data_IF_460311144479
#
_entry.id   IF_460311144479
#
_cell.length_a   1.000
_cell.length_b   1.000
_cell.length_c   1.000
_cell.angle_alpha   90.00
_cell.angle_beta   90.00
_cell.angle_gamma   90.00
#
_symmetry.space_group_name_H-M   'P 1'
#
loop_
_entity.id
_entity.type
_entity.pdbx_description
1 polymer ?
#
# COMPACT_ATOMS: atom_id res chain seq x y z
N UNK A 1 -7.66 10.05 16.79
CA UNK A 1 -6.56 10.61 17.40
C UNK A 1 -5.24 10.73 16.73
N UNK A 2 -5.47 10.02 16.11
CA UNK A 2 -4.34 9.39 15.50
C UNK A 2 -3.53 9.77 13.83
N UNK A 3 -4.77 10.45 13.38
CA UNK A 3 -4.82 11.14 11.82
C UNK A 3 -4.63 12.30 11.94
N UNK A 4 -3.84 13.21 11.47
CA UNK A 4 -3.41 14.50 11.49
C UNK A 4 -3.42 15.20 10.34
N UNK A 5 -4.62 15.85 10.22
CA UNK A 5 -4.53 17.28 8.91
C UNK A 5 -3.00 18.35 8.97
N UNK A 6 -1.86 17.76 7.99
CA UNK A 6 -0.96 18.68 7.72
C UNK A 6 -0.25 18.16 6.69
N UNK A 7 0.03 19.30 5.69
CA UNK A 7 0.40 19.41 4.54
C UNK A 7 1.76 19.64 4.14
N UNK A 8 2.59 19.95 5.32
CA UNK A 8 4.00 19.55 5.37
C UNK A 8 4.82 18.28 5.19
N UNK A 9 4.14 17.38 5.24
CA UNK A 9 4.54 15.53 5.00
C UNK A 9 4.90 15.43 3.49
N UNK A 10 4.05 16.05 2.92
CA UNK A 10 3.64 15.83 1.18
C UNK A 10 4.94 16.75 0.34
N UNK A 11 5.30 17.55 1.18
CA UNK A 11 5.63 18.29 -0.30
C UNK A 11 7.05 17.98 -0.74
N UNK A 12 7.74 17.23 0.31
CA UNK A 12 8.87 16.12 -1.22
C UNK A 12 8.46 14.88 -0.91
N UNK A 13 7.26 14.40 -0.75
CA UNK A 13 6.95 12.92 -0.66
C UNK A 13 6.61 11.91 -2.15
N UNK A 14 7.77 11.19 -2.49
CA UNK A 14 7.72 10.43 -3.42
C UNK A 14 6.80 9.48 -4.06
N UNK A 15 6.15 9.04 -2.90
CA UNK A 15 5.32 8.02 -2.68
C UNK A 15 3.86 8.89 -3.32
N UNK A 16 3.75 9.85 -3.20
CA UNK A 16 2.46 11.03 -3.62
C UNK A 16 3.09 11.75 -5.39
N UNK A 17 4.08 12.12 -4.96
CA UNK A 17 4.32 13.01 -6.46
C UNK A 17 4.92 12.33 -7.97
N UNK A 18 5.12 11.00 -7.68
CA UNK A 18 5.41 9.86 -8.70
C UNK A 18 4.28 9.45 -9.49
N UNK A 19 2.90 8.98 -9.42
CA UNK A 19 1.57 8.30 -9.22
C UNK A 19 0.87 9.17 -9.51
N UNK A 20 0.98 10.43 -8.74
CA UNK A 20 -0.44 11.66 -9.27
C UNK A 20 -0.19 12.62 -10.57
N UNK A 21 0.85 12.34 -11.99
CA UNK A 21 0.72 13.09 -12.60
C UNK A 21 -0.06 12.04 -13.86
N UNK A 22 0.21 10.15 -13.52
CA UNK A 22 -0.33 9.57 -13.87
C UNK A 22 -2.09 9.52 -13.68
N UNK A 23 -2.44 9.65 -12.68
CA UNK A 23 -3.86 10.11 -11.85
C UNK A 23 -4.43 11.22 -12.94
N UNK A 24 -3.46 12.00 -12.79
CA UNK A 24 -4.39 13.39 -13.27
C UNK A 24 -4.82 13.22 -14.79
N UNK A 25 -3.75 12.40 -15.67
CA UNK A 25 -3.83 12.18 -16.90
C UNK A 25 -4.74 11.06 -17.17
N UNK A 26 -5.18 9.90 -16.67
CA UNK A 26 -5.95 8.92 -16.77
C UNK A 26 -7.44 9.47 -16.23
N UNK A 27 -7.66 10.53 -15.38
CA UNK A 27 -8.67 10.23 -14.64
C UNK A 27 -9.06 11.98 -14.10
N UNK A 28 -8.59 13.15 -15.27
CA UNK A 28 -8.83 14.64 -14.86
C UNK A 28 -10.10 15.00 -14.14
N UNK A 29 -9.71 15.65 -13.17
CA UNK A 29 -10.61 15.97 -11.97
C UNK A 29 -11.56 15.09 -10.97
N UNK A 30 -10.45 13.73 -11.17
CA UNK A 30 -10.34 13.24 -9.52
C UNK A 30 -10.06 13.67 -8.89
N UNK A 31 -10.95 13.51 -7.15
CA UNK A 31 -10.18 13.95 -6.43
C UNK A 31 -9.62 12.99 -5.51
N UNK A 32 -8.23 13.30 -5.00
CA UNK A 32 -7.65 12.60 -4.85
C UNK A 32 -7.50 13.37 -2.79
N UNK A 33 -7.55 11.71 -1.76
CA UNK A 33 -7.39 12.11 -0.86
C UNK A 33 -6.12 11.48 -0.73
N UNK A 34 -5.02 12.26 -0.38
CA UNK A 34 -3.72 11.89 0.23
C UNK A 34 -3.28 10.91 1.90
N UNK A 35 -2.78 10.00 1.89
CA UNK A 35 -3.02 9.57 3.86
C UNK A 35 -1.54 8.83 3.53
N UNK A 36 -0.87 9.30 4.03
CA UNK A 36 1.24 9.71 4.43
C UNK A 36 1.24 8.59 5.60
N UNK A 37 1.72 7.70 5.60
CA UNK A 37 2.02 6.36 6.76
C UNK A 37 3.16 6.64 7.02
N UNK A 38 3.67 7.15 8.59
CA UNK A 38 5.05 7.48 9.27
C UNK A 38 5.71 6.04 8.92
N UNK A 39 5.08 5.24 9.24
CA UNK A 39 5.87 3.80 9.86
C UNK A 39 5.17 2.41 9.15
N UNK A 40 5.01 1.13 9.62
CA UNK A 40 4.86 0.22 9.62
C UNK A 40 4.09 -0.62 10.83
N UNK A 41 3.85 -0.02 11.43
CA UNK A 41 3.44 -0.69 12.82
C UNK A 41 2.27 -1.41 12.83
N UNK A 42 1.75 -1.88 13.64
CA UNK A 42 0.08 -2.50 13.97
C UNK A 42 -0.64 -1.25 14.38
N UNK A 43 0.07 0.16 15.02
CA UNK A 43 -0.94 1.02 15.14
C UNK A 43 -0.92 2.01 13.86
N UNK A 44 -0.10 1.64 13.07
CA UNK A 44 -0.11 2.41 11.46
C UNK A 44 -1.27 1.52 10.72
N UNK A 45 -1.40 0.20 10.72
CA UNK A 45 -2.23 -1.20 10.27
C UNK A 45 -3.74 -0.77 10.94
N UNK A 46 -3.86 -0.68 12.14
CA UNK A 46 -5.15 -0.42 12.84
C UNK A 46 -5.82 1.79 12.09
N UNK A 47 -4.76 2.49 12.08
CA UNK A 47 -5.38 3.86 11.35
C UNK A 47 -5.76 3.45 10.29
N UNK A 48 -5.09 2.92 9.56
CA UNK A 48 -5.68 3.14 8.16
C UNK A 48 -6.89 2.27 7.71
N UNK A 49 -6.88 0.51 8.68
CA UNK A 49 -8.28 0.12 8.78
C UNK A 49 -9.16 1.09 9.26
N UNK A 50 -8.87 2.23 10.36
CA UNK A 50 -10.25 3.33 10.39
C UNK A 50 -10.45 4.24 9.32
N UNK A 51 -9.75 4.42 8.46
CA UNK A 51 -9.97 5.21 7.37
C UNK A 51 -10.78 4.60 6.29
N UNK A 52 -10.51 3.21 6.09
CA UNK A 52 -11.59 2.41 5.11
C UNK A 52 -12.76 1.82 5.95
N UNK A 53 -12.79 1.45 7.40
CA UNK A 53 -13.97 1.23 7.76
C UNK A 53 -15.15 2.72 7.63
N UNK A 54 -14.58 4.16 7.48
CA UNK A 54 -15.41 5.19 7.65
C UNK A 54 -15.32 5.50 6.39
N UNK A 55 -15.12 5.49 5.07
CA UNK A 55 -15.26 4.78 3.59
C UNK A 55 -16.44 4.23 3.09
N UNK A 56 -16.38 2.95 4.28
CA UNK A 56 -17.47 1.53 3.77
C UNK A 56 -18.87 2.25 4.89
N UNK A 57 -18.99 2.97 6.04
CA UNK A 57 -20.21 2.99 6.53
C UNK A 57 -21.05 3.98 6.03
N UNK A 58 -20.35 4.87 4.93
CA UNK A 58 -21.32 5.43 4.38
C UNK A 58 -21.56 6.82 4.34
N UNK A 59 -22.82 6.92 3.49
CA UNK A 59 -22.57 8.27 2.61
C UNK A 59 -23.12 9.75 3.57
N UNK A 60 -23.64 9.39 4.76
CA UNK A 60 -24.35 10.48 5.25
C UNK A 60 -23.35 12.20 5.65
N UNK A 61 -21.52 11.51 6.32
CA UNK A 61 -21.29 12.84 6.51
C UNK A 61 -20.52 13.24 5.83
N UNK A 62 -19.98 12.28 4.63
CA UNK A 62 -18.61 12.90 3.51
C UNK A 62 -19.30 12.77 1.86
N UNK A 63 -20.26 13.43 2.22
CA UNK A 63 -20.29 13.27 0.63
C UNK A 63 -21.48 11.77 -0.36
N UNK A 64 -21.63 11.10 0.42
CA UNK A 64 -22.17 10.55 -0.70
C UNK A 64 -21.13 8.81 -1.04
N UNK A 65 -20.19 9.05 -0.55
CA UNK A 65 -18.50 8.30 -1.42
C UNK A 65 -18.75 6.80 -0.04
N UNK A 66 -18.58 6.09 -0.66
CA UNK A 66 -18.23 4.72 -0.11
C UNK A 66 -16.92 4.20 -0.76
N UNK A 67 -16.49 3.13 -0.18
CA UNK A 67 -15.34 2.23 -0.23
C UNK A 67 -15.77 1.49 -2.01
N UNK A 68 -16.87 1.28 -2.33
CA UNK A 68 -16.63 1.06 -3.22
C UNK A 68 -16.81 1.47 -5.04
N UNK A 69 -17.22 3.52 -4.33
CA UNK A 69 -17.00 4.56 -5.47
C UNK A 69 -15.85 4.85 -5.07
N UNK A 70 -14.43 4.08 -4.33
CA UNK A 70 -13.15 4.50 -3.60
C UNK A 70 -12.18 3.66 -4.58
N UNK A 71 -11.48 4.16 -5.22
CA UNK A 71 -9.95 3.89 -5.95
C UNK A 71 -9.03 3.90 -4.50
N UNK A 72 -8.50 3.11 -4.11
CA UNK A 72 -7.67 2.88 -3.35
C UNK A 72 -6.05 2.63 -3.91
N UNK A 73 -5.66 3.49 -4.18
CA UNK A 73 -3.55 3.49 -4.26
C UNK A 73 -2.62 2.96 -3.23
N UNK A 74 -2.13 2.42 -3.45
CA UNK A 74 -0.86 2.67 -2.16
C UNK A 74 0.27 2.01 -2.84
N UNK A 75 0.69 3.49 -2.58
CA UNK A 75 2.39 3.72 -3.30
C UNK A 75 3.39 3.43 -1.92
N UNK A 76 4.69 2.55 -2.54
CA UNK A 76 5.46 2.53 -1.95
C UNK A 76 6.81 1.58 -2.54
N UNK A 77 7.80 0.98 -1.68
CA UNK A 77 8.69 0.03 -2.48
C UNK A 77 8.37 -1.05 -1.88
N UNK A 78 8.66 -2.02 -2.78
CA UNK A 78 7.82 -3.65 -2.06
C UNK A 78 9.63 -3.91 -1.31
N UNK A 79 10.37 -3.15 -1.62
CA UNK A 79 11.68 -3.41 -0.52
C UNK A 79 12.45 -2.19 0.19
N UNK A 80 12.73 -2.40 1.11
CA UNK A 80 13.80 -1.20 1.37
C UNK A 80 15.10 -1.28 0.34
N UNK A 81 15.99 -0.57 0.81
CA UNK A 81 17.63 -0.26 0.16
C UNK A 81 18.50 -1.56 0.70
N UNK A 82 18.86 -2.39 0.45
CA UNK A 82 19.63 -4.10 1.11
C UNK A 82 19.82 -4.41 0.14
N UNK A 83 21.37 -5.43 0.44
CA UNK A 83 21.88 -6.22 -0.25
C UNK A 83 20.97 -7.07 -1.56
N UNK A 84 21.17 -7.30 -2.81
CA UNK A 84 20.52 -8.30 -3.47
C UNK A 84 20.03 -9.69 -2.75
N UNK A 85 20.96 -10.56 -2.06
CA UNK A 85 19.92 -11.57 -2.06
C UNK A 85 19.21 -11.44 -0.97
N UNK A 86 18.91 -10.75 0.01
CA UNK A 86 18.00 -10.01 1.00
C UNK A 86 17.13 -9.30 0.55
N UNK A 87 17.02 -8.10 -0.78
CA UNK A 87 16.81 -7.34 -1.56
C UNK A 87 15.59 -8.90 -2.18
N UNK A 88 15.91 -9.71 -2.87
CA UNK A 88 15.17 -10.73 -3.26
C UNK A 88 14.16 -11.79 -2.22
N UNK A 89 14.77 -11.82 -1.26
CA UNK A 89 13.74 -13.00 -0.04
C UNK A 89 12.43 -12.04 0.45
N UNK A 90 13.04 -10.64 0.55
CA UNK A 90 11.95 -9.88 1.06
C UNK A 90 11.21 -9.21 0.00
N UNK A 91 11.36 -9.17 -0.95
CA UNK A 91 10.56 -9.11 -2.33
C UNK A 91 9.57 -10.81 -2.33
N UNK A 92 10.31 -11.09 -2.39
CA UNK A 92 9.52 -12.83 -2.93
C UNK A 92 8.44 -13.07 -1.95
N UNK A 93 9.21 -12.73 -0.31
CA UNK A 93 8.15 -12.81 0.44
C UNK A 93 6.95 -12.40 0.85
N UNK A 94 7.36 -10.97 0.42
CA UNK A 94 5.92 -9.66 0.61
C UNK A 94 5.32 -10.24 -0.45
N UNK A 95 5.93 -10.16 -2.07
CA UNK A 95 4.48 -10.91 -2.68
C UNK A 95 3.88 -12.29 -2.59
N UNK A 96 4.61 -13.15 -2.50
CA UNK A 96 3.71 -14.36 -1.85
C UNK A 96 2.45 -14.12 -1.15
N UNK A 97 2.90 -13.10 -0.02
CA UNK A 97 1.98 -13.28 1.56
C UNK A 97 0.76 -12.28 0.50
N UNK A 98 0.98 -11.18 -0.38
CA UNK A 98 -0.17 -10.34 -0.85
C UNK A 98 -1.19 -10.99 -1.76
N UNK A 99 -0.33 -11.91 -2.80
CA UNK A 99 -0.88 -12.44 -3.77
C UNK A 99 -1.55 -14.13 -3.29
N UNK A 100 -1.61 -14.37 -1.65
CA UNK A 100 -2.32 -15.24 -1.51
C UNK A 100 -3.20 -14.64 -0.78
N UNK A 101 -3.27 -13.20 -0.15
CA UNK A 101 -4.36 -12.79 0.40
C UNK A 101 -3.69 -12.98 2.23
N UNK A 102 -3.19 -13.19 2.30
CA UNK A 102 -2.21 -13.81 3.95
C UNK A 102 -2.15 -12.15 4.81
N UNK A 103 -2.91 -11.74 4.58
CA UNK A 103 -2.91 -10.30 5.40
C UNK A 103 -2.53 -10.09 7.06
N UNK A 104 -2.95 -11.26 7.56
CA UNK A 104 -2.57 -11.58 8.74
C UNK A 104 -1.00 -11.74 9.45
N UNK A 105 -0.84 -12.87 8.55
CA UNK A 105 0.75 -13.06 8.23
C UNK A 105 1.85 -11.76 7.95
N UNK A 106 1.44 -11.03 7.19
CA UNK A 106 1.99 -9.58 6.60
C UNK A 106 2.51 -9.42 8.32
N UNK A 107 1.94 -8.50 8.82
CA UNK A 107 2.14 -8.71 10.51
C UNK A 107 3.43 -9.31 11.11
N UNK A 108 3.38 -10.75 10.97
CA UNK A 108 4.45 -11.58 11.69
C UNK A 108 5.67 -11.16 11.03
N UNK A 109 5.47 -11.68 9.64
CA UNK A 109 6.58 -11.67 8.67
C UNK A 109 7.37 -10.23 8.56
N UNK A 110 6.69 -8.88 9.16
CA UNK A 110 7.37 -7.60 9.32
C UNK A 110 8.23 -8.23 10.83
N UNK A 111 7.39 -8.04 11.60
CA UNK A 111 7.97 -8.70 13.14
C UNK A 111 9.18 -9.35 13.51
N UNK A 112 9.56 -10.45 11.99
CA UNK A 112 10.73 -10.84 11.83
C UNK A 112 11.58 -10.69 11.49
N UNK A 113 11.40 -9.55 10.60
CA UNK A 113 12.35 -8.96 9.74
C UNK A 113 12.15 -9.87 8.51
N UNK A 114 11.45 -10.75 8.26
CA UNK A 114 11.37 -11.82 6.70
C UNK A 114 10.29 -10.40 5.66
N UNK A 115 9.97 -9.50 5.85
CA UNK A 115 10.18 -8.33 4.58
C UNK A 115 10.51 -6.94 5.20
N UNK A 116 10.43 -6.05 3.99
CA UNK A 116 11.14 -4.55 4.40
C UNK A 116 10.37 -3.40 3.81
N UNK A 117 8.91 -3.61 2.85
CA UNK A 117 8.12 -3.31 1.91
C UNK A 117 7.32 -1.90 3.06
N UNK A 118 7.58 -0.81 2.20
CA UNK A 118 6.97 0.22 3.33
C UNK A 118 5.70 0.89 3.41
N UNK A 119 5.15 0.02 2.24
CA UNK A 119 3.52 0.49 2.27
C UNK A 119 2.94 -0.92 2.96
N UNK A 120 3.73 -1.91 3.57
CA UNK A 120 3.46 -3.15 4.35
C UNK A 120 1.91 -3.10 5.32
N UNK A 121 1.96 -2.54 5.59
CA UNK A 121 0.62 -1.61 7.29
C UNK A 121 -0.78 -1.59 6.42
N UNK A 122 -0.54 -1.05 5.29
CA UNK A 122 -1.84 -0.28 4.70
C UNK A 122 -2.52 -1.47 4.01
N UNK A 123 -1.49 -2.41 3.12
CA UNK A 123 -1.72 -3.62 2.26
C UNK A 123 -2.08 -4.55 2.96
N UNK A 124 -1.82 -4.94 4.55
CA UNK A 124 -2.56 -5.88 5.29
C UNK A 124 -3.89 -5.36 5.32
N UNK A 125 -3.93 -3.81 5.78
CA UNK A 125 -5.29 -2.81 6.17
C UNK A 125 -6.04 -3.84 4.76
N UNK A 126 -5.53 -3.35 3.72
CA UNK A 126 -6.62 -3.01 2.70
C UNK A 126 -7.01 -4.25 2.32
N UNK A 127 -6.44 -5.73 2.52
CA UNK A 127 -6.54 -7.32 2.41
C UNK A 127 -7.02 -7.79 3.36
N UNK A 128 -6.86 -7.61 4.12
CA UNK A 128 -8.16 -7.88 5.31
C UNK A 128 -9.47 -7.13 5.64
N UNK A 129 -9.66 -6.11 4.57
CA UNK A 129 -10.96 -5.88 4.40
C UNK A 129 -11.72 -6.19 3.62
N UNK A 130 -10.91 -5.96 2.29
CA UNK A 130 -11.65 -6.40 1.10
C UNK A 130 -11.75 -7.94 1.33
N UNK A 131 -10.88 -9.24 2.07
CA UNK A 131 -11.21 -10.28 1.80
C UNK A 131 -10.27 -10.94 0.57
N UNK A 132 -9.44 -9.67 -0.36
CA UNK A 132 -8.76 -10.06 -1.49
C UNK A 132 -7.40 -10.68 -1.14
N UNK A 133 -6.63 -10.58 -2.40
CA UNK A 133 -5.83 -10.88 -2.87
C UNK A 133 -4.95 -10.18 -4.28
N UNK A 134 -3.86 -10.33 -3.78
CA UNK A 134 -2.62 -9.71 -5.16
C UNK A 134 -3.00 -10.65 -6.47
N UNK A 135 -2.71 -9.85 -7.82
CA UNK A 135 -2.33 -9.87 -9.05
C UNK A 135 -0.93 -8.82 -9.16
N UNK A 136 -0.20 -9.83 -9.52
CA UNK A 136 1.29 -8.96 -10.01
C UNK A 136 1.62 -8.36 -11.33
N UNK A 137 1.24 -7.57 -11.54
CA UNK A 137 1.10 -7.29 -13.29
C UNK A 137 2.31 -6.91 -13.87
N UNK A 138 3.49 -6.15 -13.16
CA UNK A 138 4.85 -6.55 -12.76
C UNK A 138 5.91 -5.93 -12.25
N UNK A 139 7.06 -6.15 -12.07
CA UNK A 139 8.10 -5.77 -10.67
C UNK A 139 9.51 -5.47 -11.87
N UNK A 140 10.51 -4.26 -10.80
CA UNK A 140 11.53 -4.11 -11.14
C UNK A 140 12.61 -3.69 -10.49
N UNK A 141 13.55 -3.63 -10.30
CA UNK A 141 14.82 -3.13 -9.06
C UNK A 141 15.71 -2.01 -9.63
N UNK A 142 16.13 -1.33 -8.76
CA UNK A 142 16.96 -0.32 -9.09
C UNK A 142 18.15 -0.53 -8.30
N UNK A 143 19.59 -1.08 -8.51
CA UNK A 143 20.76 -0.83 -8.09
C UNK A 143 21.12 0.23 -7.83
N UNK A 144 21.68 1.22 -6.85
CA UNK A 144 22.65 2.14 -6.69
C UNK A 144 24.10 1.68 -6.47
N UNK A 145 25.29 2.51 -7.35
CA UNK A 145 26.48 1.79 -7.04
C UNK A 145 26.42 2.65 -5.91
N UNK A 146 26.53 3.96 -5.91
CA UNK A 146 27.20 5.30 -5.01
C UNK A 146 26.80 4.49 -3.24
N UNK A 147 25.21 3.36 -3.71
CA UNK A 147 25.00 3.18 -2.26
C UNK A 147 25.70 1.62 -1.95
N UNK A 148 26.77 1.54 -2.21
CA UNK A 148 27.74 0.21 -1.91
C UNK A 148 26.77 -0.82 -2.90
N UNK A 149 26.06 -0.76 -4.22
CA UNK A 149 25.52 -1.53 -4.91
C UNK A 149 24.07 -1.89 -4.28
N UNK A 150 23.39 -1.56 -3.21
CA UNK A 150 22.30 -2.12 -2.26
C UNK A 150 21.29 -1.63 -3.60
N UNK A 151 19.99 -2.75 -3.31
CA UNK A 151 18.60 -2.37 -4.15
C UNK A 151 17.84 -2.17 -3.70
N UNK A 152 16.51 -1.76 -4.21
CA UNK A 152 15.54 -1.29 -4.06
C UNK A 152 14.56 -1.76 -4.71
N UNK A 153 13.40 -2.68 -4.46
CA UNK A 153 12.46 -3.25 -5.38
C UNK A 153 11.01 -3.00 -5.62
N UNK A 154 10.58 -2.69 -6.44
CA UNK A 154 9.16 -1.94 -7.18
C UNK A 154 8.29 -2.72 -7.89
N UNK A 155 7.00 -3.13 -7.44
CA UNK A 155 6.11 -4.07 -8.30
C UNK A 155 4.48 -2.96 -8.47
N UNK A 156 4.31 -3.05 -9.41
CA UNK A 156 2.61 -3.18 -9.83
C UNK A 156 1.30 -4.38 -9.90
N UNK A 157 0.87 -3.97 -9.10
CA UNK A 157 -0.33 -4.93 -8.29
C UNK A 157 -1.74 -4.03 -8.40
N UNK A 158 -2.43 -5.66 -8.51
CA UNK A 158 -3.92 -5.50 -8.71
C UNK A 158 -4.41 -5.81 -7.42
N UNK A 159 -5.22 -5.12 -6.78
CA UNK A 159 -5.78 -5.69 -5.37
C UNK A 159 -7.17 -6.52 -5.77
N UNK A 160 -7.71 -7.90 -5.81
CA UNK A 160 -9.06 -7.95 -6.25
C UNK A 160 -9.31 -8.66 -5.18
N UNK A 161 -11.16 -8.20 -5.48
CA UNK A 161 -11.68 -8.98 -3.94
C UNK A 161 -12.24 -9.85 -4.67
N UNK A 162 -12.97 -10.93 -3.48
CA UNK A 162 -13.55 -12.02 -4.01
C UNK A 162 -14.59 -11.10 -4.92
N UNK A 163 -15.14 -12.13 -5.87
CA UNK A 163 -16.68 -11.84 -6.21
C UNK A 163 -17.64 -12.33 -5.10
N UNK A 164 -18.28 -11.47 -5.06
CA UNK A 164 -19.77 -12.42 -3.96
C UNK A 164 -20.72 -13.09 -4.80
N UNK A 165 -21.10 -14.19 -4.84
CA UNK A 165 -22.07 -15.53 -5.65
C UNK A 165 -23.19 -14.31 -5.73
N UNK A 166 -23.72 -14.49 -6.88
CA UNK A 166 -24.72 -14.14 -7.14
C UNK A 166 -25.67 -14.60 -6.52
N UNK A 167 -26.42 -13.57 -5.18
CA UNK A 167 -27.68 -13.96 -4.92
C UNK A 167 -29.05 -14.54 -5.34
#
# INVERSE_FOLDING_TARGET
KDLRRDDLPFWEEHALELPLPFLQRLAPGLPVLPILTGDNSARTERSVSSVLNVLQEGPSRYGGRTLDSTFVLISGNLTGYVDSARGAFHRDRFLQLIESGAAREIGAARQNHEISACASAACAAVLRRTGGRALRLGETFLQRPENGGREVHYGSLLLLRPVSPPG
#
